data_IF_542722596212
#
_entry.id   IF_542722596212
#
_cell.length_a   1.000
_cell.length_b   1.000
_cell.length_c   1.000
_cell.angle_alpha   90.00
_cell.angle_beta   90.00
_cell.angle_gamma   90.00
#
_symmetry.space_group_name_H-M   'P 1'
#
loop_
_entity.id
_entity.type
_entity.pdbx_description
1 polymer ?
#
# COMPACT_ATOMS: atom_id res chain seq x y z
N UNK A 1 17.97 9.00 12.43
CA UNK A 1 16.63 9.68 12.41
C UNK A 1 15.61 8.61 13.63
N UNK A 2 14.49 9.04 13.46
CA UNK A 2 13.46 8.43 14.36
C UNK A 2 12.80 7.35 13.20
N UNK A 3 12.10 6.50 13.69
CA UNK A 3 11.40 5.55 13.09
C UNK A 3 10.10 5.95 11.92
N UNK A 4 9.63 6.81 12.92
CA UNK A 4 8.60 7.72 12.12
C UNK A 4 8.97 8.95 11.15
N UNK A 5 10.74 9.08 10.80
CA UNK A 5 10.81 10.01 10.19
C UNK A 5 11.09 9.01 8.73
N UNK A 6 11.44 7.78 8.98
CA UNK A 6 11.73 6.85 8.19
C UNK A 6 10.34 6.65 7.66
N UNK A 7 9.47 6.61 7.89
CA UNK A 7 7.95 5.86 8.09
C UNK A 7 7.46 7.39 6.59
N UNK A 8 7.77 8.80 7.11
CA UNK A 8 6.91 9.90 6.15
C UNK A 8 7.76 9.80 5.16
N UNK A 9 8.95 9.45 5.43
CA UNK A 9 10.13 9.60 3.94
C UNK A 9 9.15 8.73 2.80
N UNK A 10 9.59 7.55 3.35
CA UNK A 10 8.92 6.21 2.55
C UNK A 10 7.43 6.86 1.99
N UNK A 11 6.68 6.81 2.66
CA UNK A 11 5.48 7.50 2.29
C UNK A 11 5.39 8.46 1.11
N UNK A 12 5.65 9.69 1.71
CA UNK A 12 6.08 10.76 0.59
C UNK A 12 6.84 10.71 -0.62
N UNK A 13 7.99 9.69 -0.74
CA UNK A 13 8.52 9.17 -2.14
C UNK A 13 7.66 8.62 -3.03
N UNK A 14 7.25 7.44 -2.12
CA UNK A 14 6.90 6.00 -2.51
C UNK A 14 5.00 6.50 -2.70
N UNK A 15 4.51 7.58 -2.15
CA UNK A 15 3.28 7.88 -2.48
C UNK A 15 3.11 8.62 -3.58
N UNK A 16 4.09 9.42 -3.80
CA UNK A 16 4.26 10.65 -5.13
C UNK A 16 4.84 9.61 -6.24
N UNK A 17 5.72 8.77 -6.04
CA UNK A 17 5.87 7.50 -7.13
C UNK A 17 4.49 6.82 -8.21
N UNK A 18 3.81 6.65 -6.88
CA UNK A 18 2.42 5.82 -7.37
C UNK A 18 1.51 7.04 -8.08
N UNK A 19 1.22 7.63 -7.44
CA UNK A 19 0.31 9.17 -7.67
C UNK A 19 1.23 9.87 -9.12
N UNK A 20 2.58 9.74 -9.19
CA UNK A 20 3.07 10.01 -10.57
C UNK A 20 2.97 8.52 -11.73
N UNK A 21 2.78 7.49 -11.18
CA UNK A 21 2.97 6.47 -12.25
C UNK A 21 1.41 6.80 -12.95
N UNK A 22 0.31 7.13 -12.36
CA UNK A 22 -1.01 7.13 -12.58
C UNK A 22 -0.94 8.67 -13.68
N UNK A 23 -0.39 9.54 -13.11
CA UNK A 23 -0.38 10.71 -13.59
C UNK A 23 0.16 10.56 -15.13
N UNK A 24 1.48 9.78 -15.01
CA UNK A 24 2.15 9.68 -16.47
C UNK A 24 1.15 8.97 -17.23
N UNK A 25 1.14 7.74 -17.08
CA UNK A 25 0.17 6.89 -17.69
C UNK A 25 -1.36 6.94 -18.22
N UNK A 26 -2.01 7.72 -17.09
CA UNK A 26 -3.53 7.80 -17.89
C UNK A 26 -2.78 9.59 -18.43
N UNK A 27 -2.26 9.88 -18.40
CA UNK A 27 -1.74 11.82 -18.89
C UNK A 27 -0.78 11.42 -20.53
N UNK A 28 -0.10 10.60 -20.71
CA UNK A 28 0.78 10.80 -21.99
C UNK A 28 0.19 9.13 -22.72
N UNK A 29 -0.49 8.41 -22.36
CA UNK A 29 -1.06 7.43 -23.21
C UNK A 29 -2.12 7.22 -23.25
N UNK A 30 -3.21 8.23 -23.40
CA UNK A 30 -4.56 7.97 -23.47
C UNK A 30 -5.07 7.21 -24.24
N UNK A 31 -4.40 6.97 -25.33
CA UNK A 31 -5.33 5.28 -26.02
C UNK A 31 -5.07 4.19 -25.69
N UNK A 32 -4.23 3.65 -24.03
CA UNK A 32 -4.27 2.34 -23.38
C UNK A 32 -5.23 2.42 -21.94
N UNK A 33 -5.57 3.91 -22.05
CA UNK A 33 -7.51 3.89 -20.71
C UNK A 33 -8.03 2.92 -20.36
N UNK A 34 -8.32 2.06 -21.90
CA UNK A 34 -9.38 0.98 -22.13
C UNK A 34 -9.46 -0.09 -21.77
N UNK A 35 -7.61 -0.27 -21.89
CA UNK A 35 -6.74 -1.15 -22.22
C UNK A 35 -6.05 -1.94 -20.18
N UNK A 36 -5.88 -0.78 -19.62
CA UNK A 36 -5.18 -0.86 -18.53
C UNK A 36 -5.41 -1.91 -17.07
N UNK A 37 -7.66 -1.73 -17.30
CA UNK A 37 -8.02 -2.10 -17.00
C UNK A 37 -8.27 -3.65 -17.04
N UNK A 38 -7.26 -4.31 -17.89
CA UNK A 38 -7.65 -6.03 -18.52
C UNK A 38 -8.62 -5.74 -19.57
N UNK A 39 -8.98 -4.54 -19.91
CA UNK A 39 -10.18 -4.66 -20.72
C UNK A 39 -11.43 -4.80 -20.17
N UNK A 40 -11.85 -4.81 -19.04
CA UNK A 40 -12.86 -4.87 -18.04
C UNK A 40 -13.57 -3.36 -18.64
N UNK A 41 -15.17 -3.42 -19.25
CA UNK A 41 -15.40 -2.19 -19.27
C UNK A 41 -17.20 -1.74 -18.32
N UNK A 42 -17.50 -0.68 -18.48
CA UNK A 42 -18.81 -0.75 -17.99
C UNK A 42 -18.60 -0.43 -16.42
N UNK A 43 -19.79 -1.08 -15.81
CA UNK A 43 -19.87 -1.36 -14.22
C UNK A 43 -18.79 -1.96 -13.73
N UNK A 44 -18.23 -2.62 -14.10
CA UNK A 44 -16.87 -3.71 -13.61
C UNK A 44 -15.56 -2.47 -13.45
N UNK A 45 -15.53 -1.85 -14.41
CA UNK A 45 -14.51 -1.03 -14.43
C UNK A 45 -14.33 0.48 -13.15
N UNK A 46 -15.51 0.50 -12.95
CA UNK A 46 -15.92 1.26 -12.28
C UNK A 46 -16.19 1.07 -10.51
N UNK A 47 -16.55 -0.36 -10.44
CA UNK A 47 -16.71 -1.26 -9.31
C UNK A 47 -14.83 -1.89 -8.77
N UNK A 48 -14.15 -2.05 -9.41
CA UNK A 48 -12.40 -2.19 -9.20
C UNK A 48 -12.41 -0.85 -9.11
N UNK A 49 -12.30 0.25 -9.45
CA UNK A 49 -11.29 1.76 -9.47
C UNK A 49 -12.52 1.84 -8.09
N UNK A 50 -13.53 2.02 -7.59
CA UNK A 50 -14.20 2.47 -6.35
C UNK A 50 -13.26 1.11 -5.20
N UNK A 51 -13.27 0.41 -5.59
CA UNK A 51 -12.36 -0.58 -4.72
C UNK A 51 -11.11 -0.52 -4.05
N UNK A 52 -10.13 0.23 -5.52
CA UNK A 52 -9.13 0.73 -5.16
C UNK A 52 -8.98 2.10 -4.31
N UNK A 53 -10.46 3.08 -4.85
CA UNK A 53 -9.89 4.23 -3.50
C UNK A 53 -10.11 3.93 -2.22
N UNK A 54 -11.08 2.94 -2.30
CA UNK A 54 -11.76 2.32 -0.68
C UNK A 54 -10.37 1.87 -0.01
N UNK A 55 -9.59 1.11 -0.72
CA UNK A 55 -8.34 0.51 -0.27
C UNK A 55 -6.92 1.74 0.41
N UNK A 56 -7.09 2.78 -1.16
CA UNK A 56 -5.79 4.08 -0.43
C UNK A 56 -6.42 4.83 0.69
N UNK A 57 -7.55 4.74 1.07
CA UNK A 57 -8.42 5.80 1.72
C UNK A 57 -8.37 4.67 3.14
N UNK A 58 -8.57 3.48 3.31
CA UNK A 58 -7.83 2.85 4.19
C UNK A 58 -6.38 2.90 4.93
N UNK A 59 -5.67 2.88 3.86
CA UNK A 59 -3.94 3.12 3.95
C UNK A 59 -3.74 4.70 4.41
N UNK A 60 -4.59 5.62 3.83
CA UNK A 60 -4.37 6.86 4.73
C UNK A 60 -4.75 7.07 5.59
N UNK A 61 -6.01 6.29 6.23
CA UNK A 61 -6.44 6.42 7.58
C UNK A 61 -5.18 4.98 8.34
N UNK A 62 -4.81 4.54 8.07
CA UNK A 62 -3.14 3.83 8.63
C UNK A 62 -2.38 4.80 9.19
N UNK A 63 -1.97 5.63 7.81
CA UNK A 63 -0.63 6.39 7.63
C UNK A 63 -0.92 7.95 9.15
N UNK A 64 -2.44 7.67 8.59
CA UNK A 64 -2.46 8.79 10.27
C UNK A 64 -2.67 8.42 11.33
N UNK A 65 -2.81 7.25 11.54
CA UNK A 65 -3.04 6.46 13.28
C UNK A 65 -1.12 6.45 13.50
N UNK A 66 -0.87 5.67 12.23
CA UNK A 66 0.91 5.39 12.78
C UNK A 66 2.07 6.56 12.84
N UNK A 67 1.26 7.85 12.41
CA UNK A 67 1.90 8.92 12.66
C UNK A 67 1.15 10.12 14.02
N UNK A 68 0.25 9.80 14.23
CA UNK A 68 -0.49 10.77 15.29
C UNK A 68 -0.50 10.15 16.43
N UNK A 69 -0.91 8.81 16.58
CA UNK A 69 -1.23 7.73 17.99
C UNK A 69 0.09 7.60 18.12
N UNK A 70 0.29 6.90 19.38
CA UNK A 70 1.48 6.37 20.12
C UNK A 70 1.79 4.76 19.84
N UNK A 71 2.67 4.91 18.76
CA UNK A 71 2.75 3.70 17.48
C UNK A 71 4.34 2.64 17.99
N UNK A 72 4.68 2.85 19.18
CA UNK A 72 5.84 2.54 19.65
C UNK A 72 6.08 1.02 19.15
N UNK A 73 4.49 0.43 18.83
CA UNK A 73 4.63 -0.98 19.16
C UNK A 73 4.56 -1.61 17.44
N UNK A 74 3.81 -0.69 16.67
CA UNK A 74 4.33 -1.00 15.28
C UNK A 74 5.63 -0.91 14.58
N UNK A 75 6.03 -0.11 15.56
CA UNK A 75 7.51 0.19 14.79
C UNK A 75 9.01 -0.65 15.91
N UNK A 76 8.17 -1.13 16.58
CA UNK A 76 9.38 -2.65 17.67
C UNK A 76 9.58 -4.06 17.40
N UNK A 77 8.89 -3.85 16.21
CA UNK A 77 9.33 -5.37 15.34
C UNK A 77 10.12 -5.20 14.41
N UNK A 78 11.47 -5.31 14.65
CA UNK A 78 12.63 -5.25 13.86
C UNK A 78 12.76 -7.15 12.91
N UNK A 79 12.20 -7.11 11.26
CA UNK A 79 13.25 -8.16 10.54
C UNK A 79 14.46 -8.11 10.82
N UNK A 80 15.46 -6.92 10.56
CA UNK A 80 16.97 -7.21 10.04
C UNK A 80 17.00 -6.00 10.82
N UNK A 81 18.14 -5.91 12.24
CA UNK A 81 18.75 -4.99 12.98
C UNK A 81 17.92 -4.51 13.23
N UNK A 82 17.81 -3.09 12.55
CA UNK A 82 17.21 -1.56 12.89
C UNK A 82 15.55 -1.50 11.85
N UNK A 83 15.61 -2.19 11.32
CA UNK A 83 14.88 -1.95 10.54
C UNK A 83 13.19 -2.57 10.73
N UNK A 84 12.14 -1.48 10.91
CA UNK A 84 10.67 -2.24 11.34
C UNK A 84 9.92 -3.08 10.34
N UNK A 85 9.53 -4.06 10.49
CA UNK A 85 8.80 -4.75 9.67
C UNK A 85 8.06 -3.98 8.45
N UNK A 86 7.13 -3.49 9.43
CA UNK A 86 6.06 -2.18 8.53
C UNK A 86 6.49 -1.26 7.63
N UNK A 87 7.85 -1.00 8.38
CA UNK A 87 8.30 -0.10 6.74
C UNK A 87 8.56 -0.65 5.61
N UNK A 88 9.23 -2.10 5.78
CA UNK A 88 9.67 -2.60 4.98
C UNK A 88 8.53 -3.40 4.30
N UNK A 89 7.48 -3.27 4.77
CA UNK A 89 5.66 -3.82 4.38
C UNK A 89 5.92 -2.79 3.38
N UNK A 90 5.50 -1.67 3.92
CA UNK A 90 5.14 -0.12 2.75
C UNK A 90 6.05 0.04 2.06
N UNK A 91 7.77 -0.01 2.01
CA UNK A 91 8.31 -0.07 0.59
C UNK A 91 8.00 -1.03 -0.35
N UNK A 92 7.78 -2.13 0.03
CA UNK A 92 7.04 -2.93 -0.53
C UNK A 92 6.15 -3.02 -1.53
N UNK A 93 4.99 -2.37 -0.68
CA UNK A 93 3.41 -2.00 -0.80
C UNK A 93 3.58 -0.90 -1.97
N UNK A 94 4.56 -0.17 -1.75
CA UNK A 94 4.47 1.18 -2.43
C UNK A 94 5.25 1.24 -3.53
N UNK A 95 6.43 0.75 -3.58
CA UNK A 95 6.82 0.21 -5.26
C UNK A 95 5.99 -0.75 -5.90
N UNK A 96 5.41 -1.85 -5.05
CA UNK A 96 4.44 -2.65 -6.32
C UNK A 96 3.66 -1.99 -6.83
N UNK A 97 3.12 -1.38 -5.66
CA UNK A 97 1.65 -0.48 -6.35
C UNK A 97 2.02 0.82 -7.14
N UNK A 98 3.35 1.17 -7.51
CA UNK A 98 3.77 2.16 -8.13
C UNK A 98 4.04 1.62 -9.24
N UNK A 99 4.76 0.25 -10.27
CA UNK A 99 5.49 -0.26 -10.96
C UNK A 99 3.82 -0.93 -11.93
N UNK A 100 2.67 -1.33 -11.19
CA UNK A 100 1.56 -1.93 -12.05
C UNK A 100 1.40 -0.87 -13.22
N UNK A 101 2.08 0.10 -13.27
CA UNK A 101 0.66 1.13 -14.91
C UNK A 101 1.88 1.23 -15.44
N UNK A 102 3.25 1.43 -15.18
CA UNK A 102 4.36 1.62 -15.85
C UNK A 102 4.66 0.18 -16.75
N UNK A 103 4.64 -0.60 -16.14
CA UNK A 103 5.08 -2.35 -16.45
C UNK A 103 3.63 -2.46 -17.73
N UNK A 104 2.45 -2.40 -17.18
CA UNK A 104 1.30 -2.57 -18.11
C UNK A 104 1.41 -2.08 -19.19
N UNK A 105 1.57 -0.58 -19.53
CA UNK A 105 2.02 0.14 -20.64
C UNK A 105 3.13 -0.64 -21.58
N UNK A 106 4.14 -0.34 -20.75
CA UNK A 106 5.35 -1.31 -21.40
C UNK A 106 4.98 -2.62 -22.12
N UNK A 107 3.60 -3.34 -21.61
CA UNK A 107 3.53 -4.58 -22.15
C UNK A 107 2.72 -3.92 -23.30
N UNK A 108 1.88 -2.99 -23.39
CA UNK A 108 0.83 -2.85 -24.76
C UNK A 108 1.71 -2.08 -25.77
N UNK A 109 2.97 -1.41 -25.46
CA UNK A 109 4.34 -0.89 -26.85
C UNK A 109 5.02 -2.24 -27.27
N UNK A 110 5.44 -2.82 -26.14
CA UNK A 110 6.27 -3.79 -26.49
C UNK A 110 5.58 -5.65 -26.82
N UNK A 111 4.51 -5.85 -26.64
CA UNK A 111 3.97 -6.82 -27.29
C UNK A 111 4.45 -8.07 -25.51
N UNK A 112 5.56 -8.04 -24.97
CA UNK A 112 6.22 -8.75 -24.93
C UNK A 112 5.64 -9.38 -23.13
N UNK A 113 5.03 -10.52 -23.04
CA UNK A 113 4.66 -11.64 -22.09
C UNK A 113 5.06 -11.03 -20.61
N UNK A 114 6.48 -11.08 -20.55
CA UNK A 114 7.12 -10.29 -19.18
C UNK A 114 7.00 -9.56 -18.76
N UNK A 115 6.46 -8.52 -19.47
CA UNK A 115 6.12 -7.08 -18.91
C UNK A 115 4.14 -7.30 -18.17
N UNK A 116 4.03 -8.12 -18.68
CA UNK A 116 2.34 -8.43 -18.46
C UNK A 116 2.61 -9.32 -17.17
N UNK A 117 3.48 -10.51 -17.18
CA UNK A 117 3.78 -11.34 -16.14
C UNK A 117 3.97 -10.22 -14.57
N UNK A 118 4.96 -9.54 -14.87
CA UNK A 118 5.41 -8.43 -14.03
C UNK A 118 4.14 -7.45 -13.49
N UNK A 119 3.63 -6.87 -14.54
CA UNK A 119 2.13 -6.01 -13.83
C UNK A 119 1.22 -7.24 -13.07
N UNK A 120 1.28 -8.53 -13.20
CA UNK A 120 0.00 -9.11 -12.79
C UNK A 120 1.03 -9.87 -11.08
N UNK A 121 1.80 -9.88 -11.16
CA UNK A 121 3.07 -9.95 -9.74
C UNK A 121 2.94 -8.83 -8.92
N UNK A 122 3.19 -7.42 -9.66
CA UNK A 122 2.75 -6.43 -8.64
C UNK A 122 1.77 -5.99 -8.19
N UNK A 123 0.33 -6.39 -9.21
CA UNK A 123 -0.76 -6.51 -8.41
C UNK A 123 -0.92 -7.41 -6.81
N UNK A 124 -0.38 -8.30 -7.15
CA UNK A 124 -0.40 -9.80 -5.95
C UNK A 124 0.26 -8.97 -5.31
N UNK A 125 1.61 -8.73 -5.26
CA UNK A 125 2.35 -8.52 -4.26
C UNK A 125 1.77 -7.05 -3.43
N UNK A 126 1.32 -6.01 -3.94
CA UNK A 126 0.32 -5.12 -3.33
C UNK A 126 -1.04 -5.17 -2.75
N UNK A 127 -1.70 -6.67 -3.19
CA UNK A 127 -2.77 -6.64 -2.16
C UNK A 127 -2.16 -7.66 -1.12
N UNK A 128 -1.41 -8.71 -1.23
CA UNK A 128 -1.13 -9.37 -0.24
C UNK A 128 -0.14 -8.66 1.50
N UNK A 129 0.52 -7.43 0.82
CA UNK A 129 1.16 -6.36 1.44
C UNK A 129 0.28 -5.67 2.33
N UNK A 130 -0.99 -5.52 1.30
CA UNK A 130 -2.31 -4.49 2.13
C UNK A 130 -2.72 -5.74 3.49
N UNK A 131 -3.32 -6.69 3.13
CA UNK A 131 -3.76 -7.72 3.75
C UNK A 131 -2.70 -7.74 5.51
N UNK A 132 -1.31 -7.90 5.07
CA UNK A 132 -0.50 -8.37 5.94
C UNK A 132 -0.69 -7.28 6.91
N UNK A 133 -0.31 -5.84 6.49
CA UNK A 133 -0.60 -5.09 7.48
C UNK A 133 -1.84 -4.34 8.30
N UNK A 134 -2.92 -5.01 7.30
CA UNK A 134 -4.11 -4.96 8.18
C UNK A 134 -4.39 -5.68 8.83
N UNK A 135 -3.37 -7.11 9.16
CA UNK A 135 -3.67 -8.01 9.92
C UNK A 135 -2.97 -8.04 11.30
N UNK A 136 -1.63 -7.34 10.55
CA UNK A 136 -0.92 -6.53 12.17
C UNK A 136 -1.59 -5.66 12.84
N UNK A 137 -2.14 -4.67 12.27
CA UNK A 137 -2.83 -3.43 12.56
C UNK A 137 -3.96 -4.16 13.64
N UNK A 138 -4.63 -5.22 13.26
CA UNK A 138 -5.70 -5.73 13.84
C UNK A 138 -4.84 -6.56 15.36
N UNK A 139 -4.06 -7.12 15.05
CA UNK A 139 -3.78 -8.11 16.05
C UNK A 139 -3.28 -7.19 17.36
N UNK A 140 -2.35 -6.18 17.25
CA UNK A 140 -2.10 -5.22 17.77
C UNK A 140 -2.97 -4.60 18.65
N UNK A 141 -4.56 -4.02 18.85
CA UNK A 141 -5.11 -3.75 19.03
C UNK A 141 -5.99 -4.49 20.04
N UNK A 142 -6.13 -5.86 20.40
CA UNK A 142 -5.98 -6.53 21.10
C UNK A 142 -5.38 -6.68 22.42
N UNK A 143 -4.14 -6.24 22.22
CA UNK A 143 -3.43 -6.52 23.14
C UNK A 143 -2.99 -5.21 24.07
N UNK A 144 -3.97 -4.03 23.58
CA UNK A 144 -3.86 -2.67 24.07
C UNK A 144 -4.88 -2.75 25.10
N UNK A 145 -5.96 -3.73 24.44
CA UNK A 145 -7.05 -3.44 25.19
C UNK A 145 -7.30 -4.53 26.58
N UNK A 146 -6.20 -5.64 26.26
CA UNK A 146 -6.02 -6.51 27.47
C UNK A 146 -5.39 -5.89 28.77
N UNK A 147 -4.83 -4.93 28.21
CA UNK A 147 -3.64 -4.04 29.17
C UNK A 147 -4.59 -2.69 29.72
N UNK A 148 -6.15 -2.34 29.75
CA UNK A 148 -6.74 -1.07 30.43
C UNK A 148 -7.54 -2.22 31.53
N UNK A 149 -7.82 -3.54 31.54
CA UNK A 149 -8.72 -4.32 32.30
C UNK A 149 -8.54 -3.95 33.73
N UNK A 150 -7.30 -3.70 34.44
CA UNK A 150 -6.27 -4.16 35.11
C UNK A 150 -6.44 -2.71 36.24
N UNK A 151 -7.08 -1.55 35.61
CA UNK A 151 -7.17 -0.02 36.37
C UNK A 151 -8.62 -0.48 36.77
N UNK A 152 -9.15 -1.39 37.61
CA UNK A 152 -10.46 -1.03 38.38
C UNK A 152 -10.27 -0.49 39.77
N UNK A 153 -10.79 0.30 40.19
CA UNK A 153 -10.29 1.36 40.99
C UNK A 153 -11.12 0.56 42.08
N UNK A 154 -9.74 0.01 42.78
CA UNK A 154 -10.42 -0.77 44.38
C UNK A 154 -10.58 0.23 45.21
N UNK A 155 -12.23 0.00 45.74
CA UNK A 155 -12.29 0.65 46.83
C UNK A 155 -12.30 0.28 47.92
#
# INVERSE_FOLDING_TARGET
MSPQSYFLLINSIGGLAVLGSYAAGLGFFPEYRDGLWGGVRGTWKTALTTSMLFATAGYLVFCYFALFRESDYLFRANIFAEIPAVNLLIVIFLSSAALWMPTLITYFLTGNGLWWFLTLISLWITAIALVTLTGIVSSSSHDSIANIDWIAPTI
#
